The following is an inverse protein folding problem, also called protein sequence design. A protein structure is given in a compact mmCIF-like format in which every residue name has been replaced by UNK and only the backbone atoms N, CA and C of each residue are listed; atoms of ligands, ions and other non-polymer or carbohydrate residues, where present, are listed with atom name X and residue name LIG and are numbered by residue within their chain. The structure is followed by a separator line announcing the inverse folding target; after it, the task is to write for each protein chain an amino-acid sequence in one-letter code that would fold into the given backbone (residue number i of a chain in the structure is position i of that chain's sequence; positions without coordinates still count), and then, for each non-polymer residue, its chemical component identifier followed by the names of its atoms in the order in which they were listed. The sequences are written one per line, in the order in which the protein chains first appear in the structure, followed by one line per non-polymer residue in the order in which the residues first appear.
data_IF_324768872565
#
_entry.id   IF_324768872565
#
_cell.length_a   1.000
_cell.length_b   1.000
_cell.length_c   1.000
_cell.angle_alpha   90.00
_cell.angle_beta   90.00
_cell.angle_gamma   90.00
#
_symmetry.space_group_name_H-M   'P 1'
#
loop_
_entity.id
_entity.type
_entity.pdbx_description
1 polymer ?
#
# COMPACT_ATOMS: atom_id res chain seq x y z
N UNK A 1 36.25 35.66 -87.46
CA UNK A 1 36.38 34.16 -86.49
C UNK A 1 37.00 34.67 -85.19
N UNK A 2 37.66 35.64 -84.42
CA UNK A 2 38.20 35.90 -83.81
C UNK A 2 36.75 36.76 -82.61
N UNK A 3 36.40 37.18 -83.02
CA UNK A 3 34.93 38.22 -82.25
C UNK A 3 33.98 37.36 -81.71
N UNK A 4 33.88 35.92 -82.48
CA UNK A 4 32.68 35.32 -82.02
C UNK A 4 33.40 34.70 -80.93
N UNK A 5 34.93 34.06 -80.87
CA UNK A 5 35.22 33.25 -79.61
C UNK A 5 35.18 33.58 -78.63
N UNK A 6 35.95 35.37 -79.06
CA UNK A 6 35.94 36.24 -77.75
C UNK A 6 34.89 36.22 -76.98
N UNK A 7 33.65 36.26 -77.25
CA UNK A 7 32.30 36.36 -76.72
C UNK A 7 31.39 34.55 -76.32
N UNK A 8 31.87 34.13 -76.56
CA UNK A 8 31.26 32.79 -76.32
C UNK A 8 31.97 31.94 -75.65
N UNK A 9 33.73 31.68 -75.76
CA UNK A 9 35.03 31.98 -74.51
C UNK A 9 34.61 31.86 -73.06
N UNK A 10 33.87 33.52 -72.88
CA UNK A 10 33.67 33.64 -71.37
C UNK A 10 31.95 33.34 -70.78
N UNK A 11 31.21 33.36 -71.85
CA UNK A 11 29.81 32.57 -71.58
C UNK A 11 30.05 31.15 -71.64
N UNK A 12 31.31 29.99 -71.79
CA UNK A 12 31.17 28.79 -71.42
C UNK A 12 32.28 28.79 -70.34
N UNK A 13 33.08 29.34 -70.10
CA UNK A 13 33.83 29.41 -68.64
C UNK A 13 32.91 30.21 -67.53
N UNK A 14 31.66 30.72 -67.71
CA UNK A 14 30.74 30.98 -67.06
C UNK A 14 29.83 29.46 -66.94
N UNK A 15 29.43 28.62 -67.66
CA UNK A 15 28.43 27.50 -67.81
C UNK A 15 29.18 26.47 -67.05
N UNK A 16 30.52 26.33 -66.93
CA UNK A 16 31.51 25.32 -66.36
C UNK A 16 31.66 25.63 -65.01
N UNK A 17 31.83 26.92 -64.35
CA UNK A 17 31.82 27.01 -63.06
C UNK A 17 29.91 26.97 -62.33
N UNK A 18 29.02 27.42 -62.98
CA UNK A 18 27.90 27.24 -62.42
C UNK A 18 27.61 25.82 -62.19
N UNK A 19 28.24 25.00 -63.28
CA UNK A 19 28.06 23.57 -62.88
C UNK A 19 28.77 22.79 -61.96
N UNK A 20 30.17 23.31 -61.93
CA UNK A 20 30.66 22.99 -60.51
C UNK A 20 30.08 23.20 -59.05
N UNK A 21 29.34 24.92 -59.23
CA UNK A 21 28.34 25.17 -57.91
C UNK A 21 27.27 24.03 -57.92
N UNK A 22 26.84 23.78 -58.82
CA UNK A 22 25.67 22.57 -59.05
C UNK A 22 26.01 21.57 -58.59
N UNK A 23 27.31 20.88 -59.03
CA UNK A 23 27.91 19.47 -58.37
C UNK A 23 28.27 19.56 -57.25
N UNK A 24 28.71 20.61 -56.45
CA UNK A 24 28.88 20.88 -54.93
C UNK A 24 27.44 20.80 -54.03
N UNK A 25 26.29 21.47 -55.07
CA UNK A 25 25.28 21.65 -53.99
C UNK A 25 24.65 20.42 -53.97
N UNK A 26 25.00 19.58 -54.94
CA UNK A 26 24.48 18.07 -54.91
C UNK A 26 25.00 17.25 -54.09
N UNK A 27 26.17 17.24 -53.88
CA UNK A 27 27.21 16.50 -53.11
C UNK A 27 26.55 16.69 -51.57
N UNK A 28 26.65 18.04 -51.30
CA UNK A 28 26.34 18.36 -49.60
C UNK A 28 24.70 17.63 -50.09
N UNK A 29 24.20 18.25 -50.88
CA UNK A 29 22.34 17.59 -50.31
C UNK A 29 22.38 16.61 -49.93
N UNK A 30 22.79 15.21 -50.76
CA UNK A 30 23.28 13.81 -50.89
C UNK A 30 23.67 13.61 -49.52
N UNK A 31 24.83 14.46 -48.94
CA UNK A 31 25.59 13.97 -47.67
C UNK A 31 24.66 14.35 -46.51
N UNK A 32 23.52 15.50 -46.68
CA UNK A 32 22.97 16.11 -46.24
C UNK A 32 21.34 15.08 -45.92
N UNK A 33 21.06 14.56 -47.13
CA UNK A 33 20.06 13.18 -47.05
C UNK A 33 20.66 12.53 -46.02
N UNK A 34 21.53 11.99 -46.43
CA UNK A 34 21.79 10.70 -45.59
C UNK A 34 22.43 10.71 -44.26
N UNK A 35 22.61 12.01 -43.69
CA UNK A 35 22.69 12.33 -42.32
C UNK A 35 21.89 12.86 -41.73
N UNK A 36 20.51 13.19 -42.14
CA UNK A 36 19.06 12.95 -41.71
C UNK A 36 18.70 11.76 -41.91
N UNK A 37 18.34 11.00 -43.08
CA UNK A 37 18.31 9.40 -42.59
C UNK A 37 18.85 8.74 -41.83
N UNK A 38 20.00 8.75 -41.38
CA UNK A 38 20.90 8.35 -40.11
C UNK A 38 20.27 9.02 -38.88
N UNK A 39 19.75 10.20 -38.84
CA UNK A 39 19.45 10.63 -37.72
C UNK A 39 17.64 10.23 -37.03
N UNK A 40 16.96 10.06 -38.48
CA UNK A 40 15.68 9.63 -38.40
C UNK A 40 15.49 8.25 -37.77
N UNK A 41 16.44 7.07 -38.21
CA UNK A 41 16.65 5.71 -37.61
C UNK A 41 16.83 5.73 -36.58
N UNK A 42 17.75 6.28 -36.17
CA UNK A 42 18.08 6.30 -34.33
C UNK A 42 17.30 6.68 -33.81
N UNK A 43 16.29 8.25 -34.30
CA UNK A 43 15.23 8.40 -33.77
C UNK A 43 14.58 7.32 -33.30
N UNK A 44 14.33 6.83 -34.44
CA UNK A 44 13.03 6.03 -34.65
C UNK A 44 12.95 4.65 -33.53
N UNK A 45 14.76 4.42 -33.54
CA UNK A 45 14.73 2.92 -32.48
C UNK A 45 15.06 3.39 -31.14
N UNK A 46 14.86 5.04 -30.69
CA UNK A 46 15.21 5.43 -29.42
C UNK A 46 13.81 5.63 -28.88
N UNK A 47 12.75 6.05 -30.04
CA UNK A 47 11.24 6.08 -29.42
C UNK A 47 10.35 4.86 -29.59
N UNK A 48 10.71 3.52 -29.76
CA UNK A 48 10.43 2.40 -30.02
C UNK A 48 11.14 1.79 -28.75
N UNK A 49 12.02 2.34 -28.45
CA UNK A 49 12.71 1.06 -27.16
C UNK A 49 11.77 1.95 -25.76
N UNK A 50 11.78 3.35 -25.83
CA UNK A 50 11.01 4.16 -24.95
C UNK A 50 9.75 3.99 -24.88
N UNK A 51 8.68 3.57 -25.93
CA UNK A 51 7.60 3.19 -25.93
C UNK A 51 7.59 1.53 -25.28
N UNK A 52 8.41 0.94 -25.89
CA UNK A 52 7.93 -0.71 -25.60
C UNK A 52 8.61 -0.78 -24.09
N UNK A 53 9.36 0.36 -23.40
CA UNK A 53 9.92 0.45 -22.26
C UNK A 53 8.77 0.84 -21.11
N UNK A 54 7.76 1.68 -21.88
CA UNK A 54 6.50 2.53 -21.52
C UNK A 54 5.75 1.57 -21.20
N UNK A 55 5.34 1.06 -22.25
CA UNK A 55 4.22 0.09 -22.28
C UNK A 55 4.63 -1.47 -21.09
N UNK A 56 5.58 -1.80 -21.08
CA UNK A 56 6.03 -2.60 -19.99
C UNK A 56 6.07 -2.18 -18.75
N UNK A 57 6.31 -0.66 -18.48
CA UNK A 57 5.99 -0.02 -17.20
C UNK A 57 4.65 -0.43 -16.53
N UNK A 58 3.68 0.20 -17.69
CA UNK A 58 2.35 -0.09 -17.67
C UNK A 58 1.63 -1.08 -17.20
N UNK A 59 2.30 -2.03 -18.02
CA UNK A 59 1.69 -3.82 -17.75
C UNK A 59 2.41 -4.14 -16.42
N UNK A 60 3.50 -3.68 -15.97
CA UNK A 60 3.63 -4.09 -14.94
C UNK A 60 3.32 -3.61 -13.67
N UNK A 61 2.01 -2.25 -13.30
CA UNK A 61 1.44 -1.82 -12.50
C UNK A 61 0.12 -2.20 -12.73
N UNK A 62 0.06 -3.48 -13.88
CA UNK A 62 -1.36 -4.06 -13.62
C UNK A 62 -1.38 -5.03 -12.39
N UNK A 63 -2.50 -5.60 -11.39
CA UNK A 63 -2.27 -6.50 -10.87
C UNK A 63 -2.16 -6.08 -9.14
N UNK A 64 -2.33 -4.67 -8.80
CA UNK A 64 -2.02 -4.42 -7.57
C UNK A 64 -2.49 -5.02 -6.55
N UNK A 65 -2.15 -5.21 -5.48
CA UNK A 65 -2.20 -5.72 -3.65
C UNK A 65 -1.71 -4.57 -2.92
N UNK A 66 -2.77 -5.15 -1.56
CA UNK A 66 -2.00 -4.36 -0.01
C UNK A 66 -1.11 -5.72 0.46
N UNK A 67 -0.45 -5.35 1.39
CA UNK A 67 -0.13 -5.79 2.23
C UNK A 67 -0.06 -5.84 3.72
N UNK A 68 -0.40 -7.02 4.48
CA UNK A 68 -1.06 -6.73 6.17
C UNK A 68 0.49 -7.37 6.47
N UNK A 69 1.45 -6.95 7.48
CA UNK A 69 2.72 -7.53 8.39
C UNK A 69 2.49 -7.14 9.65
N UNK A 70 1.43 -8.16 10.37
CA UNK A 70 1.92 -8.24 11.91
C UNK A 70 2.71 -9.00 12.50
N UNK A 71 3.78 -8.62 13.58
CA UNK A 71 4.43 -9.14 14.46
C UNK A 71 3.37 -9.14 15.55
N UNK A 72 2.90 -10.82 15.27
CA UNK A 72 2.28 -11.27 16.26
C UNK A 72 2.50 -11.94 17.43
N UNK A 73 4.29 -11.63 18.04
CA UNK A 73 4.36 -11.40 19.01
C UNK A 73 3.29 -10.70 20.47
N UNK A 74 3.46 -9.53 19.58
CA UNK A 74 3.04 -8.54 20.26
C UNK A 74 1.11 -7.86 19.90
N UNK A 75 1.50 -7.87 18.67
CA UNK A 75 0.14 -7.53 18.21
C UNK A 75 -1.06 -8.64 18.33
N UNK A 76 -1.56 -9.17 19.12
CA UNK A 76 -2.70 -10.18 19.85
C UNK A 76 -3.88 -9.37 19.60
N UNK A 77 -4.96 -10.77 18.79
CA UNK A 77 -6.41 -10.58 18.74
C UNK A 77 -6.58 -10.08 20.08
N UNK A 78 -8.12 -10.36 19.75
CA UNK A 78 -9.13 -9.76 20.87
C UNK A 78 -9.44 -11.49 21.59
N UNK A 79 -9.51 -11.27 23.19
CA UNK A 79 -9.29 -12.46 23.48
C UNK A 79 -10.81 -13.88 23.09
N UNK A 80 -11.75 -13.03 23.09
CA UNK A 80 -13.35 -13.26 22.25
C UNK A 80 -12.79 -14.29 20.91
N UNK A 81 -11.92 -14.10 20.36
CA UNK A 81 -11.33 -14.34 19.28
C UNK A 81 -10.79 -16.04 19.28
N UNK A 82 -10.29 -16.01 20.81
CA UNK A 82 -9.87 -17.79 21.59
C UNK A 82 -10.75 -18.56 21.82
N UNK A 83 -12.11 -17.93 22.48
CA UNK A 83 -12.73 -18.94 23.25
C UNK A 83 -13.72 -19.86 22.45
N UNK A 84 -13.17 -19.91 21.10
CA UNK A 84 -13.32 -20.90 20.12
C UNK A 84 -12.74 -21.16 19.15
N UNK A 85 -11.44 -21.74 18.73
CA UNK A 85 -10.04 -21.21 18.43
C UNK A 85 -10.72 -21.38 16.71
N UNK A 86 -11.64 -22.57 16.30
CA UNK A 86 -11.43 -22.65 14.76
C UNK A 86 -12.35 -21.39 14.60
N UNK A 87 -13.62 -21.36 15.07
CA UNK A 87 -14.52 -20.42 14.79
C UNK A 87 -14.05 -19.29 14.71
N UNK A 88 -13.22 -18.65 16.01
CA UNK A 88 -12.74 -17.07 16.27
C UNK A 88 -11.65 -17.13 15.13
N UNK A 89 -10.71 -17.88 14.68
CA UNK A 89 -9.89 -17.50 13.82
C UNK A 89 -10.55 -16.93 12.14
N UNK A 90 -11.64 -17.99 11.72
CA UNK A 90 -12.17 -17.15 10.58
C UNK A 90 -13.12 -16.02 11.24
N UNK A 91 -13.55 -15.41 12.44
CA UNK A 91 -13.92 -14.92 12.38
C UNK A 91 -13.10 -13.27 12.53
N UNK A 92 -11.81 -13.53 13.09
CA UNK A 92 -10.84 -12.54 13.08
C UNK A 92 -10.04 -12.48 12.13
N UNK A 93 -9.98 -13.50 10.73
CA UNK A 93 -9.78 -13.13 9.64
C UNK A 93 -10.33 -12.01 8.59
N UNK A 94 -11.66 -12.34 8.75
CA UNK A 94 -12.98 -11.51 8.14
C UNK A 94 -12.97 -9.71 8.38
N UNK A 95 -12.86 -9.96 10.35
CA UNK A 95 -12.60 -8.47 10.96
C UNK A 95 -11.49 -7.90 10.39
N UNK A 96 -10.44 -8.71 9.91
CA UNK A 96 -9.21 -7.98 9.86
C UNK A 96 -9.19 -7.66 8.26
N UNK A 97 -9.73 -8.28 7.22
CA UNK A 97 -9.85 -8.06 6.37
C UNK A 97 -10.81 -6.92 5.81
N UNK A 98 -12.15 -6.91 6.68
CA UNK A 98 -13.50 -5.89 6.75
C UNK A 98 -12.53 -4.48 7.57
N UNK A 99 -11.75 -4.21 8.13
CA UNK A 99 -11.15 -3.16 8.83
C UNK A 99 -10.32 -2.67 7.62
N UNK A 100 -9.30 -3.39 6.78
CA UNK A 100 -8.45 -3.02 5.67
C UNK A 100 -9.42 -2.35 4.92
N UNK A 101 -9.82 -3.01 4.07
CA UNK A 101 -11.20 -3.20 3.00
C UNK A 101 -11.82 -1.54 3.56
N UNK A 102 -12.09 -1.02 4.96
CA UNK A 102 -12.72 0.16 5.28
C UNK A 102 -11.98 1.38 5.29
N UNK A 103 -10.87 1.34 5.44
CA UNK A 103 -9.91 2.07 5.55
C UNK A 103 -9.29 2.46 4.12
N UNK A 104 -9.44 1.35 3.11
CA UNK A 104 -8.87 1.33 1.43
C UNK A 104 -9.89 2.54 0.83
N UNK A 105 -11.24 2.31 1.60
CA UNK A 105 -12.29 2.98 0.49
C UNK A 105 -12.03 4.47 1.09
N UNK A 106 -11.25 4.85 2.51
CA UNK A 106 -11.92 6.28 2.71
C UNK A 106 -10.20 6.95 1.61
N UNK A 107 -9.06 5.92 1.45
CA UNK A 107 -8.41 6.50 0.63
C UNK A 107 -8.51 6.59 -0.40
N UNK A 108 -9.70 6.51 -1.27
CA UNK A 108 -9.74 6.29 -3.01
C UNK A 108 -8.88 5.44 -3.91
N UNK A 109 -8.68 4.60 -2.74
CA UNK A 109 -7.50 3.27 -3.34
C UNK A 109 -9.31 2.44 -4.27
N UNK A 110 -9.60 1.86 -5.23
CA UNK A 110 -10.20 1.25 -5.64
C UNK A 110 -10.07 -0.12 -4.83
N UNK A 111 -11.04 0.22 -4.15
CA UNK A 111 -10.62 -0.81 -2.84
C UNK A 111 -11.42 -2.17 -3.08
N UNK A 112 -12.16 -2.34 -3.81
CA UNK A 112 -13.32 -3.66 -3.76
C UNK A 112 -12.61 -5.14 -4.26
N UNK A 113 -12.06 -4.69 -5.21
CA UNK A 113 -10.99 -6.05 -5.61
C UNK A 113 -9.78 -6.16 -5.78
N UNK A 114 -9.29 -5.50 -5.39
CA UNK A 114 -7.43 -5.45 -4.79
C UNK A 114 -7.27 -6.47 -3.63
N UNK A 115 -6.32 -7.63 -4.09
CA UNK A 115 -6.29 -8.61 -2.96
C UNK A 115 -5.65 -8.28 -1.99
N UNK A 116 -5.74 -8.98 -0.82
CA UNK A 116 -4.61 -8.13 0.93
C UNK A 116 -4.04 -9.27 1.18
N UNK A 117 -3.17 -9.26 1.05
CA UNK A 117 -2.13 -10.26 1.27
C UNK A 117 -1.75 -10.23 2.81
N UNK A 118 -1.93 -11.48 3.95
CA UNK A 118 -1.69 -11.26 5.38
C UNK A 118 -0.99 -11.98 5.78
N UNK A 119 0.54 -11.51 6.52
CA UNK A 119 1.39 -12.42 6.99
C UNK A 119 1.68 -12.08 8.36
N UNK A 120 0.88 -12.90 9.18
CA UNK A 120 1.63 -12.94 11.00
C UNK A 120 2.51 -13.30 11.24
N UNK A 121 4.26 -13.21 11.77
CA UNK A 121 4.94 -13.78 12.44
C UNK A 121 5.02 -13.89 13.35
N UNK A 122 4.80 -15.14 13.96
CA UNK A 122 5.08 -15.04 15.58
C UNK A 122 5.75 -16.66 16.18
N UNK A 123 5.77 -16.30 17.30
CA UNK A 123 6.43 -17.82 17.66
C UNK A 123 5.60 -18.73 17.98
N UNK A 124 4.60 -19.64 18.00
CA UNK A 124 3.83 -19.91 17.94
C UNK A 124 3.50 -20.49 19.36
N UNK A 125 4.65 -21.68 19.80
CA UNK A 125 5.15 -21.89 20.95
C UNK A 125 5.01 -21.14 21.61
N UNK A 126 5.75 -20.21 21.80
CA UNK A 126 5.78 -18.96 22.95
C UNK A 126 4.89 -18.18 23.34
N UNK A 127 4.35 -17.86 22.21
CA UNK A 127 2.48 -17.27 22.41
C UNK A 127 1.70 -17.90 22.84
N UNK A 128 1.56 -19.42 22.63
CA UNK A 128 0.45 -20.34 23.22
C UNK A 128 0.80 -20.19 25.33
N UNK A 129 2.27 -20.39 24.96
CA UNK A 129 3.06 -20.52 26.85
C UNK A 129 2.15 -19.62 27.12
N UNK A 130 2.45 -18.54 26.97
CA UNK A 130 2.32 -16.69 27.50
C UNK A 130 0.77 -16.83 28.31
N UNK A 131 -0.24 -17.29 26.64
CA UNK A 131 -1.30 -16.86 26.45
C UNK A 131 -2.15 -18.18 27.79
N UNK A 132 -1.81 -19.35 27.52
CA UNK A 132 -2.08 -20.01 28.49
C UNK A 132 -2.02 -19.37 30.07
N UNK A 133 -0.56 -19.04 30.49
CA UNK A 133 0.19 -18.54 31.75
C UNK A 133 -1.09 -17.21 32.30
N UNK A 134 -2.10 -16.78 31.11
CA UNK A 134 -3.08 -15.49 31.73
C UNK A 134 -4.24 -16.14 31.40
N UNK A 135 -4.67 -17.24 31.42
CA UNK A 135 -6.04 -18.01 31.19
C UNK A 135 -6.70 -17.46 29.65
N UNK A 136 -5.97 -17.11 28.52
CA UNK A 136 -6.23 -16.46 27.47
C UNK A 136 -7.10 -17.66 26.82
N UNK A 137 -6.01 -18.64 26.56
CA UNK A 137 -6.55 -20.13 26.31
C UNK A 137 -5.99 -21.51 27.25
N UNK A 138 -7.15 -22.34 27.14
CA UNK A 138 -6.57 -23.47 27.61
C UNK A 138 -5.92 -24.31 27.71
N UNK A 139 -4.95 -24.58 26.30
CA UNK A 139 -3.72 -25.17 26.06
C UNK A 139 -3.15 -24.91 24.95
N UNK A 140 -2.01 -25.39 24.64
CA UNK A 140 -1.21 -25.03 23.06
C UNK A 140 -2.01 -25.69 21.94
N UNK A 141 -2.94 -26.53 21.84
CA UNK A 141 -3.47 -27.00 20.98
C UNK A 141 -4.52 -25.69 20.41
N UNK A 142 -5.00 -25.49 21.34
CA UNK A 142 -5.94 -24.25 20.91
C UNK A 142 -5.48 -22.89 20.01
N UNK A 143 -4.11 -22.51 20.16
CA UNK A 143 -3.28 -21.82 19.70
C UNK A 143 -2.82 -22.19 18.16
N UNK A 144 -2.45 -23.55 17.94
CA UNK A 144 -2.38 -23.98 17.02
C UNK A 144 -3.55 -24.12 15.94
N UNK A 145 -5.02 -24.76 16.82
CA UNK A 145 -6.57 -24.86 15.99
C UNK A 145 -6.42 -23.32 15.11
N UNK A 146 -6.24 -22.22 16.26
CA UNK A 146 -6.36 -21.05 15.70
C UNK A 146 -5.61 -20.77 14.61
N UNK A 147 -4.46 -20.74 14.35
CA UNK A 147 -3.71 -20.85 13.80
C UNK A 147 -3.74 -21.39 11.47
N UNK A 148 -3.79 -22.78 12.38
CA UNK A 148 -4.89 -23.92 11.15
C UNK A 148 -5.80 -23.58 10.42
N UNK A 149 -6.91 -22.71 11.37
CA UNK A 149 -8.11 -22.03 10.56
C UNK A 149 -7.94 -21.01 10.54
N UNK A 150 -7.01 -20.15 10.60
CA UNK A 150 -6.66 -18.81 10.04
C UNK A 150 -6.46 -18.91 8.79
N UNK A 151 -5.13 -19.80 8.53
CA UNK A 151 -4.62 -19.82 7.32
C UNK A 151 -5.41 -21.02 6.49
N UNK A 152 -6.31 -21.41 7.19
CA UNK A 152 -7.38 -22.05 5.74
C UNK A 152 -8.60 -21.15 5.49
N UNK A 153 -8.63 -19.92 6.30
CA UNK A 153 -9.89 -19.07 5.72
C UNK A 153 -9.70 -18.85 4.79
N UNK A 154 -8.53 -18.30 4.32
CA UNK A 154 -8.37 -17.41 3.03
C UNK A 154 -7.05 -17.58 2.50
N UNK A 155 -6.61 -17.73 0.97
CA UNK A 155 -5.75 -18.13 0.57
C UNK A 155 -4.29 -17.33 0.37
N UNK A 156 -5.17 -15.87 0.86
CA UNK A 156 -3.77 -15.28 1.27
C UNK A 156 -3.39 -14.62 2.38
N UNK A 157 -4.20 -15.59 3.58
CA UNK A 157 -3.63 -15.24 5.02
C UNK A 157 -2.61 -16.09 5.25
N UNK A 158 -1.46 -15.56 5.87
CA UNK A 158 -0.81 -16.58 6.67
C UNK A 158 -0.61 -16.70 7.76
N UNK A 159 -0.18 -17.35 8.96
CA UNK A 159 0.07 -16.99 10.18
C UNK A 159 1.00 -18.24 10.46
N UNK A 160 2.32 -17.55 10.12
CA UNK A 160 3.48 -18.17 9.95
C UNK A 160 4.46 -18.39 11.59
N UNK A 161 4.78 -19.59 11.47
CA UNK A 161 5.60 -20.01 12.98
C UNK A 161 6.76 -19.68 12.57
N UNK A 162 7.37 -18.62 13.18
CA UNK A 162 8.85 -18.62 13.09
C UNK A 162 10.12 -19.85 14.05
N UNK A 163 9.06 -20.25 14.83
CA UNK A 163 10.23 -20.93 15.82
C UNK A 163 10.71 -20.38 16.99
N UNK A 164 11.52 -21.35 17.35
CA UNK A 164 12.30 -20.41 19.42
C UNK A 164 13.43 -19.65 18.71
N UNK A 165 13.66 -18.76 19.03
CA UNK A 165 14.33 -17.67 18.90
C UNK A 165 14.21 -16.45 19.47
N UNK A 166 15.21 -15.29 19.21
CA UNK A 166 14.70 -13.95 19.44
C UNK A 166 15.35 -13.49 18.24
N UNK A 167 14.31 -12.24 17.61
CA UNK A 167 14.49 -12.10 16.23
C UNK A 167 13.63 -12.42 14.97
N UNK A 168 13.28 -13.82 15.58
CA UNK A 168 13.26 -14.38 14.15
C UNK A 168 11.92 -13.83 13.57
N UNK A 169 10.89 -13.31 14.09
CA UNK A 169 9.92 -12.71 13.94
C UNK A 169 10.13 -11.20 12.99
N UNK A 170 10.95 -10.55 13.93
CA UNK A 170 11.68 -9.25 13.26
C UNK A 170 12.21 -9.34 12.60
N UNK A 171 12.91 -10.15 11.73
CA UNK A 171 14.02 -10.14 10.67
C UNK A 171 13.19 -11.09 9.28
N UNK A 172 11.94 -11.34 9.78
CA UNK A 172 10.93 -11.81 8.76
C UNK A 172 10.06 -10.57 8.34
N UNK A 173 9.55 -9.93 9.26
CA UNK A 173 9.11 -8.48 8.97
C UNK A 173 9.36 -7.48 7.96
N UNK A 174 11.14 -7.11 9.00
CA UNK A 174 12.45 -6.03 7.94
C UNK A 174 12.68 -6.68 6.34
N UNK A 175 12.50 -8.41 6.33
CA UNK A 175 12.78 -8.52 4.69
C UNK A 175 11.47 -8.40 4.40
N UNK A 176 10.46 -8.99 4.43
CA UNK A 176 8.88 -8.32 3.59
C UNK A 176 8.24 -7.41 3.68
N UNK A 177 8.71 -6.26 4.73
CA UNK A 177 8.93 -4.93 4.23
C UNK A 177 9.43 -4.15 3.17
N UNK A 178 10.84 -4.55 3.53
CA UNK A 178 11.51 -4.12 2.45
C UNK A 178 11.64 -4.88 0.82
N UNK A 179 11.20 -6.09 0.52
CA UNK A 179 10.36 -6.49 -0.52
C UNK A 179 8.79 -5.28 -0.86
N UNK A 180 8.23 -5.65 -0.38
CA UNK A 180 6.58 -5.27 -0.46
C UNK A 180 7.20 -3.61 -0.84
N UNK A 181 8.33 -2.64 -0.18
CA UNK A 181 8.22 -1.72 -0.23
C UNK A 181 9.08 -1.52 -2.00
N UNK A 182 9.97 -2.57 -2.28
CA UNK A 182 9.94 -2.50 -3.78
C UNK A 182 9.51 -3.07 -4.57
N UNK A 183 8.64 -3.21 -4.29
CA UNK A 183 7.44 -4.06 -5.00
C UNK A 183 5.98 -2.88 -5.51
N UNK A 184 6.42 -2.52 -6.98
CA UNK A 184 5.77 -1.31 -7.29
C UNK A 184 4.03 -1.61 -7.19
N UNK A 185 3.62 -3.14 -7.14
CA UNK A 185 2.52 -3.44 -7.41
C UNK A 185 1.73 -3.45 -5.66
N UNK A 186 2.70 -4.06 -4.76
CA UNK A 186 2.38 -3.36 -3.49
C UNK A 186 1.75 -1.83 -3.35
N UNK A 187 0.86 -1.58 -3.10
CA UNK A 187 0.08 -0.41 -3.25
C UNK A 187 -0.04 0.34 -1.71
N UNK A 188 -0.17 -0.56 -0.77
CA UNK A 188 0.03 0.04 0.88
C UNK A 188 0.08 -1.33 1.67
N UNK A 189 0.84 -1.22 2.69
CA UNK A 189 1.65 -2.06 3.74
C UNK A 189 0.91 -1.17 5.13
N UNK A 190 0.30 -1.98 5.47
CA UNK A 190 0.03 -2.07 6.75
C UNK A 190 1.09 -2.86 7.79
N UNK A 191 1.42 -2.34 8.59
CA UNK A 191 2.71 -2.66 9.64
C UNK A 191 2.03 -2.64 11.29
N UNK A 192 1.86 -3.73 11.55
CA UNK A 192 1.99 -4.00 12.71
C UNK A 192 2.79 -4.32 14.04
N UNK A 193 3.77 -3.62 14.01
CA UNK A 193 5.39 -3.72 14.88
C UNK A 193 5.49 -2.84 15.56
N UNK A 194 4.80 -1.74 16.00
CA UNK A 194 4.76 -0.60 17.12
C UNK A 194 4.78 -0.68 18.26
N UNK A 195 4.66 -2.07 18.82
CA UNK A 195 4.79 -2.58 20.27
C UNK A 195 6.62 -2.41 20.60
N UNK A 196 7.62 -2.73 19.40
CA UNK A 196 8.51 -3.07 19.65
C UNK A 196 9.57 -1.82 19.23
N UNK A 197 9.84 -1.15 19.72
CA UNK A 197 11.42 -0.19 19.04
C UNK A 197 12.44 -0.51 18.20
N UNK A 198 12.33 -1.94 18.10
CA UNK A 198 13.53 -2.41 17.21
C UNK A 198 13.16 -2.14 16.25
N UNK A 199 11.71 -1.64 15.35
CA UNK A 199 11.53 -1.45 14.26
C UNK A 199 11.62 0.16 13.91
N UNK A 200 11.92 0.75 14.82
CA UNK A 200 11.88 2.12 14.54
C UNK A 200 13.15 2.56 13.29
N UNK A 201 14.24 1.77 13.86
CA UNK A 201 15.63 1.94 12.74
C UNK A 201 15.26 1.58 11.29
N UNK A 202 14.64 0.20 11.37
CA UNK A 202 13.95 -0.32 9.87
C UNK A 202 12.86 0.67 8.91
N UNK A 203 12.16 1.38 9.76
CA UNK A 203 10.92 2.46 9.33
C UNK A 203 11.77 3.63 8.92
N UNK A 204 13.17 4.32 9.93
CA UNK A 204 13.25 5.04 9.09
C UNK A 204 14.06 5.27 7.82
N UNK A 205 14.64 4.45 7.59
CA UNK A 205 14.86 3.93 6.21
C UNK A 205 14.39 4.87 4.46
N UNK A 206 12.75 4.51 5.13
CA UNK A 206 11.79 4.95 3.86
C UNK A 206 11.02 5.97 4.60
N UNK A 207 11.64 6.74 5.70
CA UNK A 207 11.19 8.16 6.04
C UNK A 207 11.14 9.59 5.43
N UNK A 208 12.46 9.14 4.40
CA UNK A 208 13.11 10.49 3.61
C UNK A 208 12.31 10.04 2.16
N UNK A 209 11.50 9.62 1.83
CA UNK A 209 10.88 9.23 0.71
C UNK A 209 9.21 9.08 0.54
N UNK A 210 8.77 10.23 0.72
CA UNK A 210 7.43 10.39 0.70
C UNK A 210 6.54 9.44 -0.25
N UNK A 211 6.68 9.30 -1.31
CA UNK A 211 6.02 7.80 -2.21
C UNK A 211 6.27 6.30 -1.54
N UNK A 212 7.36 6.06 -0.58
CA UNK A 212 7.52 4.88 0.15
C UNK A 212 6.63 5.23 1.70
N UNK A 213 6.95 6.26 2.20
CA UNK A 213 6.24 6.75 3.31
C UNK A 213 4.29 6.76 3.08
N UNK A 214 3.70 7.30 2.00
CA UNK A 214 2.62 7.26 1.75
C UNK A 214 2.08 5.89 1.55
N UNK A 215 3.20 4.92 1.45
CA UNK A 215 2.47 3.34 0.87
C UNK A 215 2.53 2.67 2.64
N UNK A 216 3.39 3.38 3.56
CA UNK A 216 3.25 2.72 5.29
C UNK A 216 2.44 3.57 6.02
N UNK A 217 1.31 2.21 6.29
CA UNK A 217 0.06 2.70 7.45
C UNK A 217 0.96 2.01 8.45
N UNK A 218 1.05 2.53 9.84
CA UNK A 218 1.34 2.04 11.12
C UNK A 218 -0.07 1.39 11.93
N UNK A 219 0.25 0.04 11.90
CA UNK A 219 -1.13 -0.53 12.65
C UNK A 219 -0.72 -0.45 13.92
N UNK A 220 -1.42 0.12 14.75
CA UNK A 220 -1.43 0.68 16.19
C UNK A 220 -1.97 -0.32 17.20
N UNK A 221 -1.16 -1.49 17.73
CA UNK A 221 -2.36 -2.64 18.06
C UNK A 221 -2.11 -2.68 19.91
N UNK A 222 -1.22 -1.69 20.48
CA UNK A 222 -0.39 -1.30 21.54
C UNK A 222 -0.56 -0.15 21.29
N UNK A 223 -0.67 0.78 21.89
CA UNK A 223 0.03 2.38 22.20
C UNK A 223 0.91 2.74 21.84
N UNK A 224 1.28 2.62 20.56
CA UNK A 224 2.58 3.26 20.05
C UNK A 224 3.62 4.42 20.99
N UNK A 225 4.79 4.13 21.25
CA UNK A 225 5.79 4.88 22.16
C UNK A 225 5.84 6.39 20.97
N UNK A 226 5.79 7.23 21.52
CA UNK A 226 5.80 8.51 21.01
C UNK A 226 6.83 8.86 19.76
N UNK A 227 7.63 8.27 19.85
CA UNK A 227 8.80 8.19 18.94
C UNK A 227 8.07 7.47 17.71
N UNK A 228 7.02 6.82 17.49
CA UNK A 228 6.60 6.32 16.50
C UNK A 228 5.75 7.08 15.79
N UNK A 229 5.23 8.05 17.10
CA UNK A 229 4.13 9.47 16.20
C UNK A 229 5.04 9.96 15.77
N UNK A 230 6.16 10.66 16.00
CA UNK A 230 7.28 11.31 15.46
C UNK A 230 7.84 10.81 14.17
N UNK A 231 7.70 9.86 13.96
CA UNK A 231 7.77 9.25 12.51
C UNK A 231 7.17 10.24 11.15
N UNK A 232 6.13 10.17 11.54
CA UNK A 232 4.67 11.16 10.65
C UNK A 232 4.39 9.83 9.66
N UNK A 233 4.69 8.98 9.88
CA UNK A 233 3.49 7.80 9.29
C UNK A 233 1.95 7.74 9.28
N UNK A 234 1.52 7.69 8.84
CA UNK A 234 -0.17 7.42 9.11
C UNK A 234 -0.55 6.07 10.56
N UNK A 235 -1.29 6.25 11.13
CA UNK A 235 -1.46 5.83 12.14
C UNK A 235 -3.24 5.20 12.20
N UNK A 236 -3.47 3.88 12.50
CA UNK A 236 -4.24 3.33 12.26
C UNK A 236 -4.63 2.22 13.61
N UNK A 237 -6.01 2.50 14.17
CA UNK A 237 -6.51 1.08 15.10
C UNK A 237 -7.33 0.33 14.23
N UNK A 238 -6.96 -0.75 14.59
CA UNK A 238 -8.21 -2.02 14.10
C UNK A 238 -8.88 -2.42 15.55
N UNK A 239 -9.26 -1.95 16.71
CA UNK A 239 -10.18 -2.16 17.85
C UNK A 239 -11.15 -2.97 17.56
N UNK A 240 -11.56 -3.64 16.91
CA UNK A 240 -12.64 -4.54 16.32
C UNK A 240 -11.61 -5.85 16.27
N UNK A 241 -10.52 -6.27 16.20
CA UNK A 241 -10.00 -6.93 15.73
C UNK A 241 -8.41 -7.17 16.70
N UNK A 242 -7.58 -6.24 17.51
CA UNK A 242 -6.41 -6.89 18.33
C UNK A 242 -6.96 -6.34 19.17
N UNK A 243 -6.26 -6.93 20.49
CA UNK A 243 -6.29 -5.62 21.48
C UNK A 243 -5.86 -4.79 21.75
N UNK A 244 -6.09 -3.58 22.77
CA UNK A 244 -5.66 -2.39 22.54
C UNK A 244 -4.65 -2.07 23.67
N UNK A 245 -4.47 -3.36 24.37
CA UNK A 245 -3.22 -3.38 25.60
C UNK A 245 -2.68 -4.39 25.50
N UNK A 246 -0.93 -4.34 25.84
CA UNK A 246 -0.34 -5.32 25.84
C UNK A 246 -1.02 -6.98 26.92
N UNK A 247 -0.56 -7.48 27.10
CA UNK A 247 -1.28 -9.94 27.22
C UNK A 247 -0.94 -9.39 28.71
N UNK A 248 0.12 -8.68 29.79
CA UNK A 248 0.28 -8.43 30.95
C UNK A 248 -0.01 -7.30 31.46
N UNK A 249 -1.14 -6.89 30.92
CA UNK A 249 -2.37 -5.71 31.21
C UNK A 249 -3.52 -6.45 31.73
N UNK A 250 -3.41 -7.79 31.64
CA UNK A 250 -4.82 -8.72 32.41
C UNK A 250 -4.71 -8.57 33.15
N UNK A 251 -2.91 -9.12 33.92
CA UNK A 251 -3.20 -9.61 35.50
C UNK A 251 -3.45 -8.80 36.42
N UNK A 252 -3.18 -7.42 36.20
CA UNK A 252 -3.61 -5.79 36.61
C UNK A 252 -4.60 -5.67 37.15
N UNK A 253 -6.38 -6.22 36.47
CA UNK A 253 -7.29 -6.18 36.84
C UNK A 253 -7.97 -7.10 37.93
N UNK A 254 -7.62 -7.33 37.98
CA UNK A 254 -8.12 -8.67 38.92
C UNK A 254 -7.15 -8.72 40.69
N UNK A 255 -5.88 -7.98 40.55
CA UNK A 255 -5.68 -7.85 41.77
C UNK A 255 -6.04 -6.61 42.36
N UNK A 256 -6.84 -6.03 42.68
CA UNK A 256 -7.18 -5.29 43.83
C UNK A 256 -8.18 -5.51 45.08
N UNK A 257 -7.03 -5.97 46.02
CA UNK A 257 -7.34 -6.30 47.21
C UNK A 257 -8.44 -5.27 47.72
N UNK A 258 -9.65 -5.27 47.79
CA UNK A 258 -10.28 -4.72 48.97
C UNK A 258 -10.37 -4.24 50.03
N UNK A 259 -9.40 -3.29 50.65
CA UNK A 259 -9.30 -3.38 52.18
C UNK A 259 -10.63 -3.74 52.53
N UNK A 260 -10.61 -4.57 54.08
CA UNK A 260 -11.77 -4.14 54.32
C UNK A 260 -11.73 -3.27 55.83
N UNK A 261 -12.63 -2.07 55.55
CA UNK A 261 -11.99 -0.64 56.26
C UNK A 261 -12.45 -1.18 57.78
N UNK A 262 -11.60 -0.91 58.38
CA UNK A 262 -11.87 -1.13 59.96
C UNK A 262 -12.68 -0.04 60.65
N UNK A 263 -13.94 -0.92 60.95
CA UNK A 263 -14.90 0.53 61.77
C UNK A 263 -14.62 0.33 62.90
N UNK A 264 -14.05 1.40 63.53
CA UNK A 264 -14.10 1.37 65.13
C UNK A 264 -15.03 1.46 65.55
N UNK A 265 -15.29 1.06 66.76
CA UNK A 265 -16.75 0.80 67.61
C UNK A 265 -16.83 1.76 68.29
N UNK A 266 -18.48 2.34 68.46
CA UNK A 266 -18.90 3.01 69.34
C UNK A 266 -19.66 2.43 70.41
N UNK A 267 -19.50 2.63 71.65
CA UNK A 267 -19.98 1.74 72.94
C UNK A 267 -21.37 2.37 72.91
N UNK A 268 -22.70 1.45 74.04
CA UNK A 268 -23.66 0.98 74.33
C UNK A 268 -24.62 1.21 74.01
N UNK A 269 -25.60 0.70 74.08
CA UNK A 269 -26.60 -0.41 75.20
C UNK A 269 -27.29 -0.61 74.66
N UNK A 270 -27.30 -2.13 75.76
CA UNK A 270 -28.82 -3.47 75.17
C UNK A 270 -30.26 -2.53 75.62
N UNK A 271 -30.87 -3.75 74.70
CA UNK A 271 -32.28 -4.48 75.61
C UNK A 271 -33.11 -5.36 74.42
N UNK A 272 -32.49 -6.81 74.51
CA UNK A 272 -33.53 -8.01 74.53
C UNK A 272 -35.18 -7.96 73.77
N UNK A 273 -34.59 -9.22 73.16
CA UNK A 273 -35.86 -10.48 73.39
C UNK A 273 -37.00 -10.39 71.69
N UNK A 274 -36.84 -11.48 71.06
CA UNK A 274 -37.62 -12.78 70.58
C UNK A 274 -38.70 -11.61 69.78
N UNK A 275 -39.16 -12.55 68.29
CA UNK A 275 -39.44 -13.74 67.87
C UNK A 275 -39.74 -14.11 67.12
N UNK A 276 -39.94 -15.57 66.13
CA UNK A 276 -40.83 -15.96 65.05
C UNK A 276 -40.59 -15.14 63.61
N UNK A 277 -40.22 -16.07 62.97
CA UNK A 277 -41.56 -16.92 62.04
C UNK A 277 -41.40 -16.41 60.59
N UNK A 278 -41.06 -17.80 59.59
CA UNK A 278 -41.89 -18.08 57.89
C UNK A 278 -41.30 -17.00 56.92
N UNK A 279 -40.78 -18.08 56.45
CA UNK A 279 -41.20 -18.01 54.59
C UNK A 279 -42.53 -18.32 54.17
N UNK A 280 -43.11 -18.08 52.70
CA UNK A 280 -42.02 -18.18 51.68
C UNK A 280 -42.87 -17.42 50.49
N UNK A 281 -42.38 -17.31 49.25
CA UNK A 281 -42.63 -17.70 48.08
C UNK A 281 -42.59 -16.39 47.00
N UNK A 282 -42.17 -16.36 45.90
CA UNK A 282 -42.84 -16.80 44.51
C UNK A 282 -41.69 -16.83 43.26
N UNK A 283 -41.92 -17.81 42.76
CA UNK A 283 -41.90 -18.01 41.56
C UNK A 283 -43.14 -18.24 40.66
N UNK A 284 -43.11 -17.00 39.40
CA UNK A 284 -43.22 -18.13 38.71
C UNK A 284 -42.63 -17.94 36.92
N UNK A 285 -42.82 -18.68 36.32
CA UNK A 285 -41.92 -18.54 34.46
C UNK A 285 -43.39 -17.78 33.92
N UNK A 286 -42.61 -17.96 32.59
CA UNK A 286 -43.06 -18.24 31.38
C UNK A 286 -43.25 -17.36 29.86
N UNK A 287 -42.44 -18.17 29.16
CA UNK A 287 -42.51 -17.82 27.54
C UNK A 287 -41.98 -16.46 27.05
N UNK A 288 -41.15 -16.79 26.05
CA UNK A 288 -41.09 -16.13 24.27
C UNK A 288 -42.36 -16.32 23.65
N UNK A 289 -42.66 -15.52 22.08
CA UNK A 289 -41.83 -15.06 21.46
C UNK A 289 -43.09 -14.31 20.51
N UNK A 290 -42.39 -13.16 19.94
CA UNK A 290 -42.89 -12.80 18.77
C UNK A 290 -41.95 -12.26 17.22
N UNK A 291 -41.80 -12.88 16.43
CA UNK A 291 -41.51 -12.72 14.77
C UNK A 291 -42.31 -11.68 14.61
N UNK A 292 -41.67 -10.61 12.98
CA UNK A 292 -42.06 -10.17 12.55
C UNK A 292 -40.81 -9.64 10.93
N UNK A 293 -41.32 -10.58 10.25
CA UNK A 293 -40.67 -10.24 8.42
C UNK A 293 -41.57 -8.88 8.07
N UNK A 294 -40.54 -8.15 7.01
CA UNK A 294 -40.95 -8.24 5.16
C UNK A 294 -40.55 -7.09 4.69
N UNK A 295 -40.23 -7.70 3.60
CA UNK A 295 -40.66 -6.77 2.25
C UNK A 295 -39.25 -5.58 1.59
N UNK A 296 -38.47 -6.12 0.65
CA UNK A 296 -38.78 -5.80 -0.68
C UNK A 296 -38.49 -4.68 -1.15
N UNK A 297 -37.16 -4.78 -2.24
CA UNK A 297 -36.96 -4.45 -3.28
C UNK A 297 -36.79 -2.83 -3.79
N UNK A 298 -35.62 -2.09 -4.41
CA UNK A 298 -35.67 -1.74 -5.96
C UNK A 298 -34.19 -1.45 -6.51
N UNK A 299 -35.14 -1.33 -7.98
CA UNK A 299 -33.29 -1.43 -8.81
C UNK A 299 -33.94 -0.35 -9.36
N UNK A 300 -32.64 0.55 -9.73
CA UNK A 300 -32.81 1.29 -11.29
C UNK A 300 -31.53 1.38 -11.88
N UNK A 301 -31.12 1.62 -13.51
CA UNK A 301 -30.41 2.09 -14.27
C UNK A 301 -29.53 2.75 -13.99
N UNK A 302 -28.24 3.26 -14.56
CA UNK A 302 -27.65 3.37 -15.87
C UNK A 302 -27.94 4.93 -16.14
N UNK A 303 -26.13 5.45 -16.56
CA UNK A 303 -26.01 6.67 -17.50
C UNK A 303 -24.38 6.28 -17.71
N UNK A 304 -23.70 6.99 -19.15
CA UNK A 304 -22.33 6.40 -19.44
C UNK A 304 -21.33 8.33 -19.43
N UNK A 305 -20.31 8.41 -18.77
CA UNK A 305 -19.97 9.23 -18.72
C UNK A 305 -18.73 9.59 -20.04
N UNK A 306 -18.69 10.59 -20.88
CA UNK A 306 -18.17 11.20 -21.96
C UNK A 306 -16.57 11.74 -21.67
N UNK A 307 -15.91 11.00 -22.70
CA UNK A 307 -14.84 10.95 -22.68
C UNK A 307 -14.48 12.15 -23.53
N UNK A 308 -13.51 13.17 -22.79
CA UNK A 308 -12.90 13.98 -23.31
C UNK A 308 -11.62 13.87 -23.93
N UNK A 309 -11.35 14.23 -25.53
CA UNK A 309 -9.77 14.16 -26.29
C UNK A 309 -9.23 15.73 -25.72
N UNK A 310 -8.17 15.65 -25.46
CA UNK A 310 -7.17 15.97 -25.16
C UNK A 310 -6.78 16.73 -26.40
N UNK A 311 -6.54 18.09 -27.01
CA UNK A 311 -6.15 18.32 -28.13
C UNK A 311 -4.49 18.12 -28.10
N UNK A 312 -3.96 17.70 -29.11
CA UNK A 312 -2.03 17.85 -29.46
C UNK A 312 -2.50 19.19 -29.92
N UNK A 313 -0.99 19.99 -29.44
CA UNK A 313 -0.40 21.11 -30.16
C UNK A 313 0.18 21.11 -31.77
N UNK A 314 0.71 21.58 -32.17
CA UNK A 314 1.39 22.02 -33.60
C UNK A 314 2.69 21.77 -32.73
N UNK A 315 3.27 20.76 -33.43
CA UNK A 315 4.95 20.38 -33.59
C UNK A 315 5.55 22.01 -34.08
N UNK A 316 6.68 22.38 -34.03
CA UNK A 316 7.41 23.15 -34.44
C UNK A 316 7.84 23.44 -35.73
N UNK A 317 7.58 23.97 -36.59
CA UNK A 317 8.22 24.00 -37.94
C UNK A 317 10.18 23.93 -37.68
N UNK A 318 10.11 23.16 -38.62
CA UNK A 318 11.88 22.57 -38.34
C UNK A 318 12.20 23.88 -39.90
N UNK A 319 13.38 24.78 -39.69
CA UNK A 319 13.90 25.85 -40.17
C UNK A 319 14.87 25.12 -40.93
N UNK A 320 14.86 25.61 -42.18
CA UNK A 320 16.07 25.42 -43.31
C UNK A 320 17.46 25.15 -42.66
N UNK A 321 18.33 24.38 -42.77
CA UNK A 321 19.26 24.10 -42.55
C UNK A 321 20.04 25.82 -42.65
N UNK A 322 21.21 26.07 -42.18
CA UNK A 322 21.89 27.37 -42.16
C UNK A 322 22.74 27.30 -43.49
N UNK A 323 23.51 26.21 -44.09
CA UNK A 323 23.80 26.40 -45.29
C UNK A 323 23.21 26.73 -46.54
N UNK A 324 22.10 26.89 -46.96
CA UNK A 324 20.67 26.80 -47.71
C UNK A 324 20.33 28.28 -47.50
N UNK A 325 20.30 28.89 -45.89
CA UNK A 325 19.94 30.28 -45.89
C UNK A 325 21.20 31.04 -46.40
N UNK A 326 22.38 30.85 -46.31
CA UNK A 326 23.83 31.36 -46.68
C UNK A 326 23.60 31.57 -48.42
N UNK A 327 23.41 30.07 -48.66
CA UNK A 327 23.05 29.90 -50.61
C UNK A 327 22.51 31.24 -51.18
N UNK A 328 20.92 31.75 -50.22
CA UNK A 328 19.91 32.59 -50.46
C UNK A 328 20.45 33.50 -50.45
N UNK A 329 20.77 33.95 -49.40
CA UNK A 329 21.09 35.52 -48.71
C UNK A 329 22.13 35.87 -49.78
N UNK A 330 22.97 35.36 -50.64
CA UNK A 330 24.03 35.98 -51.45
C UNK A 330 23.50 36.23 -52.96
N UNK A 331 22.24 35.89 -53.09
CA UNK A 331 21.91 36.37 -54.38
C UNK A 331 20.35 37.38 -54.60
N UNK A 332 20.38 37.95 -53.64
CA UNK A 332 19.22 39.42 -53.63
C UNK A 332 20.01 40.23 -53.93
N UNK A 333 20.02 40.76 -55.40
CA UNK A 333 20.46 41.78 -55.92
C UNK A 333 19.38 43.48 -54.96
N UNK A 334 20.62 44.33 -55.01
CA UNK A 334 20.30 45.49 -54.43
C UNK A 334 19.90 46.11 -55.62
N UNK A 335 18.16 46.50 -55.62
CA UNK A 335 17.52 47.20 -56.37
C UNK A 335 17.83 48.63 -56.06
N UNK A 336 18.32 49.39 -56.70
CA UNK A 336 18.51 51.19 -56.19
C UNK A 336 17.72 51.30 -57.33
#
# INVERSE_FOLDING_TARGET
MELIKDNILPQLDKFVEQDKERDLLLRILIKTIDEKEDQVRKLNYELEHERDSRLRYQHKKKDPFVTVLVDGDGAIFRNEFYDNPAHGAQKASVALQQEVRSHLKKTQLDADDVPILVRIFANLHGLAGKMRSLDIIESDKDMRIFAEYFNKSRAEFDMVDVGSGKENADAKMRKTLAQSIKNFQCRKIFFAGCHDAGYMHDLAEYQGDESNKSRIILLETTPAHHSFCEMGYEIVQFDRVFRSLPLESALKQVSSPTSPQTIQPISQEATSLANHGALPANSPQILLPFEAENLISQARSGTPSTIQTAQLSPTPRLGLPAAIKTYLSSRTPQLH
#
